data_IF_955235185125
#
_entry.id   IF_955235185125
#
_cell.length_a   1.000
_cell.length_b   1.000
_cell.length_c   1.000
_cell.angle_alpha   90.00
_cell.angle_beta   90.00
_cell.angle_gamma   90.00
#
_symmetry.space_group_name_H-M   'P 1'
#
loop_
_entity.id
_entity.type
_entity.pdbx_description
1 polymer ?
#
# COMPACT_ATOMS: atom_id res chain seq x y z
N UNK A 1 -23.82 22.93 9.57
CA UNK A 1 -23.74 21.85 8.20
C UNK A 1 -22.84 20.87 8.66
N UNK A 2 -23.39 19.75 8.90
CA UNK A 2 -22.85 18.27 9.00
C UNK A 2 -21.31 18.55 8.32
N UNK A 3 -19.87 17.89 8.30
CA UNK A 3 -18.43 17.93 7.45
C UNK A 3 -19.48 17.03 6.77
N UNK A 4 -18.08 16.94 5.45
CA UNK A 4 -18.53 16.22 4.47
C UNK A 4 -18.59 14.67 4.67
N UNK A 5 -18.77 13.80 4.91
CA UNK A 5 -17.99 12.47 4.65
C UNK A 5 -17.61 11.71 3.51
N UNK A 6 -15.82 12.67 3.81
CA UNK A 6 -15.19 12.62 2.79
C UNK A 6 -14.45 10.85 2.44
N UNK A 7 -15.07 10.19 3.78
CA UNK A 7 -14.72 8.76 3.10
C UNK A 7 -15.82 7.73 2.89
N UNK A 8 -16.74 8.60 2.59
CA UNK A 8 -18.34 7.49 2.30
C UNK A 8 -18.15 6.30 1.55
N UNK A 9 -17.35 6.33 0.20
CA UNK A 9 -17.22 5.37 -0.63
C UNK A 9 -16.45 4.44 -0.26
N UNK A 10 -15.08 4.77 0.38
CA UNK A 10 -14.29 4.02 1.17
C UNK A 10 -14.96 3.24 2.47
N UNK A 11 -15.70 3.41 2.88
CA UNK A 11 -16.56 3.14 4.33
C UNK A 11 -17.81 2.16 3.13
N UNK A 12 -18.11 2.38 2.61
CA UNK A 12 -19.01 1.33 1.66
C UNK A 12 -18.46 0.99 1.23
N UNK A 13 -17.45 0.34 0.24
CA UNK A 13 -16.49 -0.54 -0.21
C UNK A 13 -15.99 -1.61 1.29
N UNK A 14 -15.75 -1.12 2.68
CA UNK A 14 -15.10 -1.69 3.49
C UNK A 14 -16.13 -2.41 4.50
N UNK A 15 -17.25 -1.59 4.24
CA UNK A 15 -18.57 -2.64 4.70
C UNK A 15 -19.31 -3.93 3.93
N UNK A 16 -19.14 -3.66 2.73
CA UNK A 16 -19.31 -4.90 1.41
C UNK A 16 -18.02 -5.74 1.27
N UNK A 17 -17.26 -5.81 1.48
CA UNK A 17 -15.81 -6.48 1.32
C UNK A 17 -15.85 -7.18 2.80
N UNK A 18 -16.20 -6.69 3.99
CA UNK A 18 -16.50 -7.50 5.58
C UNK A 18 -17.62 -7.95 5.51
N UNK A 19 -18.97 -7.84 5.00
CA UNK A 19 -19.68 -8.39 4.68
C UNK A 19 -20.40 -9.85 3.96
N UNK A 20 -19.35 -9.63 2.72
CA UNK A 20 -19.05 -10.62 1.29
C UNK A 20 -18.37 -11.29 1.92
N UNK A 21 -17.22 -11.41 2.44
CA UNK A 21 -16.51 -12.32 3.18
C UNK A 21 -17.21 -13.30 4.32
N UNK A 22 -17.72 -12.71 5.30
CA UNK A 22 -18.68 -13.49 6.51
C UNK A 22 -19.30 -14.09 5.45
N UNK A 23 -20.30 -13.59 4.61
CA UNK A 23 -20.96 -14.61 3.63
C UNK A 23 -20.86 -15.43 2.73
N UNK A 24 -19.06 -15.48 2.96
CA UNK A 24 -18.86 -16.77 2.13
C UNK A 24 -18.62 -18.23 2.89
N UNK A 25 -18.24 -17.21 3.85
CA UNK A 25 -17.43 -18.40 5.24
C UNK A 25 -18.69 -18.60 5.94
N UNK A 26 -20.19 -18.44 6.11
CA UNK A 26 -21.47 -18.78 6.49
C UNK A 26 -22.48 -18.91 5.96
N UNK A 27 -23.28 -19.75 5.92
CA UNK A 27 -24.29 -19.76 4.78
C UNK A 27 -25.17 -18.89 5.91
N UNK A 28 -25.49 -18.31 7.71
CA UNK A 28 -26.67 -17.78 8.27
C UNK A 28 -26.46 -15.95 7.48
N UNK A 29 -25.21 -16.12 6.87
CA UNK A 29 -24.81 -14.44 6.73
C UNK A 29 -25.47 -13.98 5.56
N UNK A 30 -26.61 -13.15 5.55
CA UNK A 30 -26.70 -13.24 3.67
C UNK A 30 -25.81 -12.45 2.98
N UNK A 31 -25.85 -12.74 2.24
CA UNK A 31 -25.11 -12.05 0.88
C UNK A 31 -25.54 -10.24 0.91
N UNK A 32 -24.21 -9.22 1.34
CA UNK A 32 -25.14 -7.90 1.24
C UNK A 32 -25.15 -7.36 -0.31
N UNK A 33 -26.21 -6.63 -0.10
CA UNK A 33 -26.19 -5.52 -1.60
C UNK A 33 -25.06 -4.88 -1.86
N UNK A 34 -24.47 -4.81 -2.74
CA UNK A 34 -23.62 -3.84 -3.58
C UNK A 34 -23.92 -1.99 -2.91
N UNK A 35 -23.19 -1.55 -2.63
CA UNK A 35 -23.41 0.22 -2.69
C UNK A 35 -24.13 0.54 -3.79
N UNK A 36 -25.32 1.26 -3.30
CA UNK A 36 -26.05 1.47 -4.90
C UNK A 36 -24.98 2.44 -5.81
N UNK A 37 -24.50 2.91 -5.56
CA UNK A 37 -23.20 4.19 -6.46
C UNK A 37 -22.45 2.89 -7.31
N UNK A 38 -22.30 2.16 -6.68
CA UNK A 38 -21.53 0.92 -7.69
C UNK A 38 -21.93 0.64 -8.64
N UNK A 39 -21.46 0.81 -9.93
CA UNK A 39 -21.65 0.35 -11.31
C UNK A 39 -21.15 -0.99 -11.46
N UNK A 40 -22.31 -2.03 -12.34
CA UNK A 40 -22.13 -3.20 -12.47
C UNK A 40 -21.15 -3.83 -12.98
N UNK A 41 -20.27 -2.72 -13.59
CA UNK A 41 -18.70 -3.30 -13.89
C UNK A 41 -17.63 -3.30 -13.04
N UNK A 42 -17.86 -2.10 -11.96
CA UNK A 42 -16.82 -1.69 -10.79
C UNK A 42 -17.45 -2.88 -10.23
N UNK A 43 -18.24 -3.47 -9.85
CA UNK A 43 -19.05 -4.40 -8.69
C UNK A 43 -18.46 -6.19 -9.44
N UNK A 44 -18.51 -6.08 -10.50
CA UNK A 44 -17.32 -7.44 -11.34
C UNK A 44 -16.03 -7.24 -10.60
N UNK A 45 -15.39 -5.88 -11.20
CA UNK A 45 -14.18 -6.06 -10.16
C UNK A 45 -13.65 -6.04 -8.69
N UNK A 46 -14.47 -5.40 -8.41
CA UNK A 46 -15.08 -5.36 -6.72
C UNK A 46 -14.88 -6.84 -6.25
N UNK A 47 -15.74 -8.02 -6.62
CA UNK A 47 -16.04 -9.48 -6.23
C UNK A 47 -14.89 -10.16 -7.01
N UNK A 48 -14.14 -10.05 -7.97
CA UNK A 48 -13.03 -10.64 -8.61
C UNK A 48 -11.64 -10.14 -6.97
N UNK A 49 -12.07 -9.15 -7.02
CA UNK A 49 -10.97 -8.47 -5.53
C UNK A 49 -11.46 -9.14 -4.34
N UNK A 50 -12.70 -9.41 -4.04
CA UNK A 50 -13.04 -10.43 -2.74
C UNK A 50 -12.67 -11.75 -3.17
N UNK A 51 -13.18 -12.33 -3.99
CA UNK A 51 -12.85 -14.61 -4.17
C UNK A 51 -11.37 -14.01 -4.23
N UNK A 52 -10.08 -12.97 -5.04
CA UNK A 52 -9.15 -13.71 -4.37
C UNK A 52 -8.34 -13.10 -2.93
N UNK A 53 -9.59 -12.43 -2.39
CA UNK A 53 -9.62 -12.67 -0.78
C UNK A 53 -9.46 -14.38 -0.24
N UNK A 54 -10.31 -14.89 -0.61
CA UNK A 54 -10.21 -16.18 -0.38
C UNK A 54 -9.39 -17.19 -1.25
N UNK A 55 -8.75 -17.46 -2.18
CA UNK A 55 -7.72 -17.83 -2.84
C UNK A 55 -6.42 -17.46 -2.80
N UNK A 56 -5.52 -18.65 -1.28
CA UNK A 56 -4.46 -18.23 -1.11
C UNK A 56 -3.62 -19.40 -0.88
N UNK A 57 -2.34 -19.42 -1.10
CA UNK A 57 -1.64 -20.73 -0.60
C UNK A 57 -0.73 -19.45 1.09
N UNK A 58 -0.28 -20.26 1.68
CA UNK A 58 0.31 -19.73 2.46
C UNK A 58 2.09 -20.85 2.25
N UNK A 59 2.86 -19.79 2.57
CA UNK A 59 4.24 -19.83 2.64
C UNK A 59 4.61 -19.21 4.10
N UNK A 60 5.25 -19.96 5.04
CA UNK A 60 5.78 -19.58 6.42
C UNK A 60 8.11 -19.62 6.41
N UNK A 61 7.49 -18.30 7.11
CA UNK A 61 9.28 -18.24 7.58
C UNK A 61 9.83 -19.11 8.53
N UNK A 62 10.72 -19.39 8.72
CA UNK A 62 11.19 -19.99 10.18
C UNK A 62 11.18 -19.48 11.64
N UNK A 63 11.36 -18.09 11.22
CA UNK A 63 11.60 -16.80 12.10
C UNK A 63 9.95 -16.17 12.72
N UNK A 64 10.65 -15.51 13.72
CA UNK A 64 9.48 -14.51 14.42
C UNK A 64 9.87 -12.72 13.89
N UNK A 65 8.97 -12.52 13.78
CA UNK A 65 8.70 -11.22 13.33
C UNK A 65 9.59 -10.00 13.90
N UNK A 66 8.93 -10.25 15.13
CA UNK A 66 9.45 -8.99 16.37
C UNK A 66 11.41 -9.32 16.84
N UNK A 67 10.75 -10.73 16.66
CA UNK A 67 12.89 -10.91 16.64
C UNK A 67 13.82 -10.40 15.45
N UNK A 68 13.12 -10.26 14.62
CA UNK A 68 13.83 -9.65 13.45
C UNK A 68 13.79 -8.16 13.01
N UNK A 69 12.60 -7.74 13.47
CA UNK A 69 12.59 -6.42 13.56
C UNK A 69 13.10 -5.63 15.01
N UNK A 70 13.73 -6.27 16.42
CA UNK A 70 14.23 -6.11 17.45
C UNK A 70 15.87 -5.46 16.87
N UNK A 71 16.42 -6.44 15.85
CA UNK A 71 17.74 -6.61 15.04
C UNK A 71 18.14 -5.43 14.21
N UNK A 72 16.93 -4.64 14.10
CA UNK A 72 16.69 -3.41 12.82
C UNK A 72 16.61 -2.45 13.73
N UNK A 73 18.09 -1.49 13.59
CA UNK A 73 17.83 -0.13 13.80
C UNK A 73 17.04 1.07 13.19
N UNK A 74 16.33 1.96 13.88
CA UNK A 74 15.43 2.77 12.97
C UNK A 74 15.59 3.21 12.36
N UNK A 75 16.66 3.37 11.72
CA UNK A 75 17.27 3.96 10.43
C UNK A 75 18.15 2.93 9.42
N UNK A 76 17.51 1.91 9.74
CA UNK A 76 17.94 0.88 8.88
C UNK A 76 17.33 0.64 7.12
N UNK A 77 17.86 1.54 5.92
CA UNK A 77 17.12 1.53 5.12
C UNK A 77 17.40 0.59 4.28
N UNK A 78 18.14 -1.22 4.64
CA UNK A 78 18.55 -2.34 3.57
C UNK A 78 19.39 -2.01 2.85
N UNK A 79 20.47 -0.28 2.92
CA UNK A 79 21.72 -0.25 2.36
C UNK A 79 22.99 -1.07 2.89
N UNK A 80 22.84 -1.57 4.30
CA UNK A 80 23.81 -2.20 4.95
C UNK A 80 24.25 -3.41 4.76
N UNK A 81 25.28 -4.13 3.68
CA UNK A 81 24.72 -4.89 3.07
C UNK A 81 25.85 -6.22 4.57
N UNK A 82 26.77 -5.53 5.39
CA UNK A 82 27.18 -6.52 6.40
C UNK A 82 25.79 -6.81 7.36
N UNK A 83 25.11 -6.02 7.74
CA UNK A 83 24.35 -6.27 8.46
C UNK A 83 23.12 -6.98 7.26
N UNK A 84 22.71 -7.12 6.43
CA UNK A 84 21.73 -7.82 5.47
C UNK A 84 22.44 -9.52 5.40
N UNK A 85 23.82 -9.58 5.55
CA UNK A 85 24.32 -10.44 5.44
C UNK A 85 24.32 -11.08 6.88
N UNK A 86 24.24 -10.42 8.16
CA UNK A 86 23.75 -11.07 9.34
C UNK A 86 22.25 -11.60 9.49
N UNK A 87 21.53 -10.86 9.02
CA UNK A 87 20.08 -10.95 8.81
C UNK A 87 19.93 -12.51 8.45
N UNK A 88 20.36 -12.39 6.95
CA UNK A 88 19.83 -13.62 6.44
C UNK A 88 20.68 -15.01 6.98
N UNK A 89 21.95 -14.95 7.62
CA UNK A 89 22.62 -15.67 8.84
C UNK A 89 21.55 -16.17 9.89
N UNK A 90 20.85 -15.00 10.37
CA UNK A 90 20.34 -15.10 11.53
C UNK A 90 18.50 -15.73 11.51
N UNK A 91 18.04 -15.25 10.04
CA UNK A 91 16.38 -14.99 10.02
C UNK A 91 16.77 -15.26 8.11
N UNK A 92 17.01 -17.06 8.12
CA UNK A 92 17.18 -17.49 6.54
C UNK A 92 15.65 -17.37 5.80
N UNK A 93 16.17 -17.50 4.43
CA UNK A 93 14.54 -17.10 3.48
C UNK A 93 13.64 -18.27 3.76
N UNK A 94 12.45 -18.09 3.05
CA UNK A 94 11.58 -19.17 2.80
C UNK A 94 12.35 -20.29 2.07
N UNK A 95 12.78 -19.93 0.68
CA UNK A 95 13.79 -20.77 -0.47
C UNK A 95 15.02 -20.62 -0.06
N UNK A 96 15.59 -21.69 -0.07
CA UNK A 96 17.48 -21.85 0.35
C UNK A 96 17.97 -21.67 -1.46
N UNK A 97 18.17 -20.56 -1.83
CA UNK A 97 18.36 -20.70 -3.45
C UNK A 97 19.92 -20.18 -3.37
N UNK A 98 20.70 -21.23 -4.43
CA UNK A 98 21.53 -20.57 -4.52
C UNK A 98 21.86 -20.47 -6.07
N UNK A 99 22.35 -18.76 -6.17
CA UNK A 99 22.79 -18.35 -7.57
C UNK A 99 21.28 -17.95 -8.46
N UNK A 100 20.77 -18.33 -9.81
CA UNK A 100 19.67 -17.49 -10.60
C UNK A 100 18.70 -18.26 -10.20
N UNK A 101 18.19 -18.94 -9.66
CA UNK A 101 16.90 -20.36 -9.56
C UNK A 101 16.18 -19.11 -8.48
N UNK A 102 16.03 -18.35 -8.50
CA UNK A 102 15.05 -17.47 -7.25
C UNK A 102 13.50 -17.64 -7.82
N UNK A 103 12.73 -18.80 -7.09
CA UNK A 103 11.46 -18.73 -7.11
C UNK A 103 11.28 -17.29 -7.62
N UNK A 104 9.41 -17.61 -8.54
CA UNK A 104 8.48 -16.12 -9.00
C UNK A 104 7.51 -16.71 -8.17
N UNK A 105 6.49 -16.31 -7.52
CA UNK A 105 4.96 -16.53 -6.78
C UNK A 105 4.66 -16.06 -8.14
N UNK A 106 3.43 -16.07 -8.75
CA UNK A 106 2.50 -15.75 -9.67
C UNK A 106 0.84 -16.27 -9.58
N UNK A 107 0.52 -16.80 -8.39
CA UNK A 107 -0.40 -17.33 -7.43
C UNK A 107 -0.74 -16.37 -6.58
N UNK A 108 -2.23 -15.76 -6.32
CA UNK A 108 -2.40 -14.65 -5.28
C UNK A 108 -1.63 -15.81 -3.69
N UNK A 109 -1.18 -15.26 -2.86
CA UNK A 109 -0.58 -15.81 -1.41
C UNK A 109 -0.66 -14.90 -0.70
N UNK A 110 -0.27 -15.26 0.77
CA UNK A 110 0.15 -14.60 2.47
C UNK A 110 1.56 -15.31 2.38
N UNK A 111 2.25 -14.24 3.62
CA UNK A 111 3.32 -14.58 3.62
C UNK A 111 3.50 -14.69 5.40
N UNK A 112 3.59 -15.22 6.20
CA UNK A 112 3.11 -15.53 7.31
C UNK A 112 5.10 -15.46 8.18
N UNK A 113 5.20 -15.54 9.38
CA UNK A 113 6.34 -15.76 10.04
C UNK A 113 5.98 -16.97 10.95
N UNK A 114 6.89 -18.17 11.67
CA UNK A 114 6.38 -19.31 12.25
C UNK A 114 5.31 -18.79 13.58
N UNK A 115 5.41 -17.53 13.64
CA UNK A 115 4.11 -17.22 14.96
C UNK A 115 2.65 -17.18 14.44
N UNK A 116 2.67 -16.78 13.07
CA UNK A 116 1.63 -16.36 11.99
C UNK A 116 1.25 -15.45 11.77
N UNK A 117 1.93 -14.11 12.42
CA UNK A 117 2.11 -13.23 11.45
C UNK A 117 2.45 -12.93 10.17
N UNK A 118 1.28 -12.40 9.91
CA UNK A 118 1.29 -11.58 8.86
C UNK A 118 2.63 -10.45 7.86
N UNK A 119 3.38 -10.95 6.63
CA UNK A 119 4.27 -10.64 6.58
C UNK A 119 4.02 -9.36 5.48
N UNK A 120 3.26 -10.20 4.08
CA UNK A 120 2.95 -9.98 3.21
C UNK A 120 1.63 -10.77 2.67
N UNK A 121 0.68 -9.76 1.77
CA UNK A 121 -0.46 -10.30 0.80
C UNK A 121 0.03 -10.01 -0.55
N UNK A 122 0.33 -10.63 -1.83
CA UNK A 122 0.25 -10.99 -3.15
C UNK A 122 -1.31 -11.23 -3.50
N UNK A 123 -1.29 -10.28 -4.71
CA UNK A 123 -2.54 -10.32 -5.65
C UNK A 123 -2.43 -9.98 -6.86
N UNK A 124 -1.93 -11.46 -8.19
CA UNK A 124 -1.84 -11.14 -9.01
C UNK A 124 -3.17 -10.46 -9.65
N UNK A 125 -2.31 -10.30 -10.88
CA UNK A 125 -4.05 -9.12 -11.60
C UNK A 125 -5.01 -9.32 -11.04
N UNK A 126 -5.56 -8.26 -9.94
CA UNK A 126 -6.61 -8.27 -9.38
C UNK A 126 -7.45 -7.04 -9.88
N UNK A 127 -6.45 -6.24 -10.34
CA UNK A 127 -7.07 -5.30 -10.93
C UNK A 127 -7.89 -5.54 -12.35
N UNK A 128 -8.97 -5.01 -12.89
CA UNK A 128 -9.54 -5.02 -14.34
C UNK A 128 -8.65 -4.15 -15.53
N UNK A 129 -8.79 -5.38 -16.69
CA UNK A 129 -8.02 -4.43 -17.89
C UNK A 129 -8.54 -3.00 -17.71
N UNK A 130 -9.99 -2.63 -17.86
CA UNK A 130 -10.88 -1.61 -17.60
C UNK A 130 -9.92 -0.29 -17.00
N UNK A 131 -10.21 -0.86 -15.85
CA UNK A 131 -9.85 0.19 -14.56
C UNK A 131 -8.28 0.41 -14.30
N UNK A 132 -7.09 -0.47 -14.75
CA UNK A 132 -6.19 -0.47 -15.04
C UNK A 132 -5.46 0.52 -16.74
N UNK A 133 -6.04 0.53 -17.32
CA UNK A 133 -6.46 1.59 -18.29
C UNK A 133 -6.85 2.80 -18.31
N UNK A 134 -7.98 3.33 -17.61
CA UNK A 134 -8.45 3.97 -17.24
C UNK A 134 -7.52 4.98 -15.83
N UNK A 135 -7.24 4.36 -15.54
CA UNK A 135 -5.37 4.77 -14.27
C UNK A 135 -4.61 5.24 -14.76
N UNK A 136 -4.14 4.29 -16.00
CA UNK A 136 -2.94 4.71 -16.86
C UNK A 136 -3.21 5.86 -17.61
N UNK A 137 -4.13 6.42 -18.31
CA UNK A 137 -4.56 7.27 -19.01
C UNK A 137 -4.70 8.53 -18.46
N UNK A 138 -4.81 8.59 -17.29
CA UNK A 138 -4.82 10.16 -16.41
C UNK A 138 -3.37 10.00 -15.50
N UNK A 139 -2.31 9.01 -15.77
CA UNK A 139 -1.10 9.08 -15.27
C UNK A 139 -0.63 10.46 -16.33
N UNK A 140 -0.89 10.53 -17.52
CA UNK A 140 -0.40 11.93 -18.40
C UNK A 140 -0.22 13.39 -18.17
N UNK A 141 -1.22 13.34 -17.26
CA UNK A 141 -1.48 14.53 -16.49
C UNK A 141 -0.61 15.20 -15.08
N UNK A 142 0.18 13.85 -14.76
CA UNK A 142 1.29 14.51 -13.41
C UNK A 142 2.86 14.81 -14.25
N UNK A 143 2.95 15.23 -13.51
CA UNK A 143 4.35 16.24 -13.45
C UNK A 143 5.15 15.34 -12.29
N UNK A 144 5.75 14.45 -12.47
CA UNK A 144 6.67 13.88 -11.30
C UNK A 144 7.83 14.45 -11.47
N UNK A 145 8.56 14.84 -10.14
CA UNK A 145 9.94 14.94 -9.70
C UNK A 145 10.81 13.79 -9.94
N UNK A 146 11.78 14.36 -10.90
CA UNK A 146 13.03 13.57 -10.76
C UNK A 146 13.64 14.03 -9.38
N UNK A 147 13.94 13.41 -8.53
CA UNK A 147 14.88 13.65 -7.26
C UNK A 147 16.34 13.49 -7.84
N UNK A 148 17.65 14.11 -7.93
CA UNK A 148 18.66 14.15 -8.12
C UNK A 148 19.57 13.90 -7.52
N UNK A 149 19.91 13.51 -6.12
CA UNK A 149 20.51 13.67 -5.26
C UNK A 149 21.87 12.23 -4.90
N UNK A 150 21.79 11.30 -5.87
CA UNK A 150 23.17 10.09 -5.59
C UNK A 150 21.98 8.80 -4.63
N UNK A 151 20.73 8.96 -4.66
CA UNK A 151 20.07 8.33 -3.58
C UNK A 151 19.80 7.10 -4.31
N UNK A 152 19.38 5.54 -3.77
CA UNK A 152 18.14 4.70 -4.57
C UNK A 152 17.58 5.28 -5.36
N UNK A 153 16.85 6.19 -5.06
CA UNK A 153 16.01 6.69 -6.13
C UNK A 153 16.89 7.42 -7.00
N UNK A 154 17.66 7.25 -7.91
CA UNK A 154 18.32 7.56 -8.56
C UNK A 154 18.60 6.70 -9.55
N UNK A 155 18.60 5.29 -9.43
CA UNK A 155 18.19 4.43 -10.74
C UNK A 155 16.99 4.90 -11.82
N UNK A 156 17.55 5.10 -13.05
CA UNK A 156 16.39 5.21 -14.08
C UNK A 156 16.69 4.12 -15.30
N UNK A 157 15.82 3.53 -16.26
CA UNK A 157 16.47 2.89 -16.97
C UNK A 157 16.32 3.86 -18.06
N UNK A 158 17.50 4.02 -19.20
CA UNK A 158 17.78 5.09 -20.45
C UNK A 158 16.36 4.95 -21.30
N UNK A 159 15.01 4.90 -20.96
CA UNK A 159 14.01 5.35 -21.49
C UNK A 159 13.55 6.91 -21.85
N UNK A 160 13.16 7.10 -23.20
CA UNK A 160 12.57 8.39 -23.24
C UNK A 160 11.63 8.96 -23.12
N UNK A 161 10.63 7.92 -21.62
CA UNK A 161 9.01 8.39 -21.11
C UNK A 161 9.24 9.42 -19.71
N UNK A 162 8.26 9.79 -19.17
CA UNK A 162 7.91 10.20 -18.31
C UNK A 162 8.73 9.70 -16.98
N UNK A 163 9.66 9.77 -16.68
CA UNK A 163 10.04 9.34 -14.97
C UNK A 163 10.40 10.29 -13.94
N UNK A 164 9.96 9.83 -12.42
CA UNK A 164 10.25 10.29 -11.54
C UNK A 164 8.95 10.20 -10.93
N UNK A 165 8.95 10.46 -9.33
CA UNK A 165 8.06 10.49 -8.47
C UNK A 165 6.92 11.63 -8.60
N UNK A 166 5.63 11.55 -8.12
CA UNK A 166 4.56 12.48 -7.49
C UNK A 166 4.44 11.81 -6.15
N UNK A 167 4.14 12.98 -4.76
CA UNK A 167 4.20 12.46 -3.63
C UNK A 167 3.03 13.30 -2.85
N UNK A 168 1.65 12.58 -2.87
CA UNK A 168 0.44 12.97 -2.50
C UNK A 168 0.39 12.62 -0.98
N UNK A 169 -0.10 13.74 -0.31
CA UNK A 169 -0.62 13.56 1.18
C UNK A 169 -1.34 15.04 1.45
N UNK A 170 -2.81 14.36 2.14
CA UNK A 170 -3.59 15.48 2.56
C UNK A 170 -2.84 16.31 3.57
N UNK A 171 -1.53 15.63 4.87
CA UNK A 171 -1.37 16.12 5.56
C UNK A 171 0.13 14.95 5.99
N UNK A 172 1.25 16.25 6.20
CA UNK A 172 2.62 15.30 6.51
C UNK A 172 3.02 16.66 6.85
N UNK A 173 4.29 16.25 7.68
CA UNK A 173 5.56 16.66 7.90
C UNK A 173 6.80 17.53 6.80
N UNK A 174 7.02 18.74 6.81
CA UNK A 174 8.05 19.03 6.05
C UNK A 174 9.29 18.36 6.19
N UNK A 175 10.04 18.00 5.24
CA UNK A 175 11.77 16.95 5.48
C UNK A 175 12.23 17.45 6.66
N UNK A 176 12.53 16.96 7.31
CA UNK A 176 13.66 17.58 8.44
C UNK A 176 12.87 18.16 9.61
N UNK A 177 11.86 18.04 9.74
CA UNK A 177 10.66 19.52 10.34
C UNK A 177 9.49 18.50 10.98
N UNK A 178 9.40 17.62 12.09
CA UNK A 178 8.91 16.82 12.65
C UNK A 178 8.90 16.94 14.09
N UNK A 179 9.58 18.43 14.84
CA UNK A 179 9.39 18.52 16.30
C UNK A 179 7.37 18.93 16.53
N UNK A 180 7.55 18.81 17.79
CA UNK A 180 6.17 19.39 18.35
C UNK A 180 6.04 20.56 17.67
N UNK A 181 6.45 21.87 17.72
CA UNK A 181 5.44 22.90 17.16
C UNK A 181 5.65 22.78 15.38
N UNK A 182 6.43 21.82 15.07
CA UNK A 182 5.92 22.00 13.49
C UNK A 182 4.86 21.68 12.48
N UNK A 183 4.24 22.23 12.20
CA UNK A 183 2.59 22.13 11.25
C UNK A 183 2.61 20.95 10.22
N UNK A 184 1.97 20.52 10.74
CA UNK A 184 1.01 19.31 9.55
C UNK A 184 0.47 19.95 8.31
N UNK A 185 1.27 19.54 6.99
CA UNK A 185 0.48 20.58 5.88
C UNK A 185 0.43 19.39 4.78
N UNK A 186 -0.61 19.77 3.89
CA UNK A 186 -0.77 19.41 2.63
C UNK A 186 0.05 19.45 2.05
N UNK A 187 0.61 17.88 1.24
CA UNK A 187 1.65 18.18 0.38
C UNK A 187 1.84 19.23 -0.86
N UNK A 188 3.37 19.66 -1.23
CA UNK A 188 3.28 20.67 -2.45
C UNK A 188 2.54 20.21 -3.37
N UNK A 189 2.53 18.66 -3.69
CA UNK A 189 2.35 18.00 -4.97
C UNK A 189 0.44 17.62 -5.46
N UNK A 190 0.15 17.31 -4.12
CA UNK A 190 -1.28 17.34 -4.02
C UNK A 190 -2.14 18.62 -3.83
N UNK A 191 -1.50 19.82 -4.13
CA UNK A 191 -1.82 21.24 -4.20
C UNK A 191 -2.03 21.58 -5.73
N UNK A 192 -1.37 20.54 -6.45
CA UNK A 192 -1.26 20.89 -8.51
C UNK A 192 -2.99 20.94 -8.40
N UNK A 193 -3.19 21.59 -9.33
CA UNK A 193 -4.58 20.75 -10.02
C UNK A 193 -4.64 19.82 -10.96
N UNK A 194 -3.45 19.96 -11.49
CA UNK A 194 -3.71 18.29 -12.16
C UNK A 194 -3.50 16.99 -11.42
N UNK A 195 -3.05 16.62 -10.47
CA UNK A 195 -2.81 15.95 -9.23
C UNK A 195 -3.74 16.09 -8.60
N UNK A 196 -4.82 16.90 -8.45
CA UNK A 196 -6.00 17.02 -7.59
C UNK A 196 -7.06 16.02 -9.13
N UNK A 197 -7.06 16.44 -10.19
CA UNK A 197 -8.08 15.72 -10.85
C UNK A 197 -7.37 14.74 -11.59
N UNK A 198 -5.93 13.88 -10.68
CA UNK A 198 -5.71 12.96 -11.20
C UNK A 198 -6.54 12.08 -9.76
N UNK A 199 -6.35 12.18 -9.11
CA UNK A 199 -6.69 11.85 -7.47
C UNK A 199 -8.51 11.44 -7.70
N UNK A 200 -8.87 12.56 -8.45
CA UNK A 200 -10.66 12.24 -8.65
C UNK A 200 -11.00 11.06 -9.31
N UNK A 201 -10.14 10.94 -10.13
CA UNK A 201 -10.41 9.91 -11.63
C UNK A 201 -9.82 8.98 -10.60
N UNK A 202 -8.36 8.64 -9.97
CA UNK A 202 -8.43 6.99 -9.67
C UNK A 202 -9.39 6.90 -7.73
N UNK A 203 -10.27 7.54 -7.69
CA UNK A 203 -11.34 7.94 -6.17
C UNK A 203 -11.42 6.02 -6.02
N UNK A 204 -11.95 5.51 -7.16
CA UNK A 204 -12.56 3.82 -6.97
C UNK A 204 -11.87 3.14 -6.54
N UNK A 205 -9.97 3.13 -7.12
CA UNK A 205 -8.96 2.37 -7.27
C UNK A 205 -8.80 2.71 -5.58
N UNK A 206 -8.62 3.93 -5.22
CA UNK A 206 -8.11 4.12 -3.82
C UNK A 206 -8.97 3.98 -3.00
N UNK A 207 -10.35 3.92 -3.34
CA UNK A 207 -11.63 3.20 -2.49
C UNK A 207 -11.51 1.65 -2.06
N UNK A 208 -11.29 0.81 -3.25
CA UNK A 208 -10.95 -0.57 -3.50
C UNK A 208 -9.26 -0.40 -2.39
N UNK A 209 -8.33 -0.29 -2.74
CA UNK A 209 -7.18 -0.13 -1.80
C UNK A 209 -7.64 0.12 -0.64
N UNK A 210 -8.26 0.90 0.20
CA UNK A 210 -8.72 1.21 1.10
C UNK A 210 -9.67 -0.12 1.57
N UNK A 211 -10.75 -0.73 0.93
CA UNK A 211 -11.49 -1.49 1.50
C UNK A 211 -10.38 -3.27 1.39
N UNK A 212 -9.22 -2.93 0.52
CA UNK A 212 -8.63 -4.82 0.78
C UNK A 212 -7.99 -3.69 2.31
N UNK A 213 -7.72 -2.74 2.30
CA UNK A 213 -7.31 -2.55 3.66
C UNK A 213 -8.01 -2.87 4.72
N UNK A 214 -8.83 -2.73 4.72
CA UNK A 214 -9.57 -3.03 6.14
C UNK A 214 -10.29 -4.27 6.41
N UNK A 215 -9.83 -4.97 5.40
CA UNK A 215 -9.84 -6.89 5.61
C UNK A 215 -8.60 -6.87 6.21
N UNK A 216 -7.13 -6.74 5.56
CA UNK A 216 -6.27 -6.97 5.79
C UNK A 216 -5.34 -6.20 7.15
N UNK A 217 -5.33 -5.46 7.17
CA UNK A 217 -5.25 -4.40 8.34
C UNK A 217 -5.99 -3.53 9.09
N UNK A 218 -7.34 -4.02 9.80
CA UNK A 218 -8.25 -3.44 10.14
C UNK A 218 -8.29 -2.24 11.22
N UNK A 219 -7.28 -2.51 11.99
CA UNK A 219 -7.04 -1.72 12.94
C UNK A 219 -6.48 -0.17 12.54
N UNK A 220 -5.04 -0.49 11.25
CA UNK A 220 -4.72 0.88 10.75
C UNK A 220 -6.03 1.34 9.42
N UNK A 221 -6.70 0.49 9.11
CA UNK A 221 -7.67 1.16 8.47
C UNK A 221 -8.44 2.42 9.13
N UNK A 222 -9.01 1.80 10.76
CA UNK A 222 -10.02 2.75 11.33
C UNK A 222 -8.91 3.52 11.76
N UNK A 223 -7.35 3.54 12.26
CA UNK A 223 -6.80 4.40 12.64
C UNK A 223 -6.72 5.65 11.58
N UNK A 224 -6.56 5.33 10.32
CA UNK A 224 -6.74 6.30 8.85
C UNK A 224 -7.78 7.07 8.90
N UNK A 225 -9.10 6.64 9.10
CA UNK A 225 -9.91 7.34 9.25
C UNK A 225 -10.28 8.38 9.97
N UNK A 226 -9.58 7.99 11.45
CA UNK A 226 -9.35 8.60 12.34
C UNK A 226 -8.68 9.84 12.24
N UNK A 227 -7.16 9.73 11.71
CA UNK A 227 -6.49 10.43 11.27
C UNK A 227 -7.19 11.59 10.54
N UNK A 228 -8.02 11.51 9.27
CA UNK A 228 -8.63 12.16 8.43
C UNK A 228 -9.99 12.89 8.98
N UNK A 229 -10.72 12.51 10.01
CA UNK A 229 -11.26 12.68 10.62
C UNK A 229 -10.85 14.12 11.80
N UNK A 230 -10.06 13.11 12.43
CA UNK A 230 -9.11 14.56 12.92
C UNK A 230 -8.65 15.60 12.29
N UNK A 231 -8.07 15.59 11.17
CA UNK A 231 -7.45 16.98 10.68
C UNK A 231 -8.59 17.49 9.88
N UNK A 232 -10.05 17.07 9.25
CA UNK A 232 -10.70 17.70 8.87
C UNK A 232 -11.62 18.93 10.15
N UNK A 233 -11.26 18.34 11.51
CA UNK A 233 -11.76 19.14 12.82
C UNK A 233 -10.17 20.55 12.75
N UNK A 234 -9.07 19.49 12.07
CA UNK A 234 -8.31 21.05 12.90
C UNK A 234 -8.30 22.01 11.58
N UNK A 235 -8.47 21.44 10.49
CA UNK A 235 -8.58 22.46 9.64
C UNK A 235 -9.70 24.02 9.24
N UNK A 236 -8.96 24.85 9.76
CA UNK A 236 -9.77 26.24 10.68
C UNK A 236 -10.80 26.43 9.49
N UNK A 237 -10.23 26.38 7.93
CA UNK A 237 -12.20 26.63 6.88
C UNK A 237 -12.17 25.47 5.78
N UNK A 238 -13.32 25.76 4.94
CA UNK A 238 -13.81 24.71 4.01
C UNK A 238 -12.33 24.55 2.67
N UNK A 239 -12.22 25.88 2.39
CA UNK A 239 -11.05 25.83 1.71
C UNK A 239 -9.55 25.59 1.97
N UNK A 240 -9.51 25.42 2.81
CA UNK A 240 -8.11 25.14 4.10
C UNK A 240 -7.16 23.61 2.40
N UNK A 241 -6.04 23.52 2.25
CA UNK A 241 -5.46 22.48 1.36
C UNK A 241 -5.93 21.52 1.99
N UNK A 242 -5.94 21.23 3.28
CA UNK A 242 -6.30 19.79 3.92
C UNK A 242 -7.11 18.95 3.83
N UNK A 243 -8.39 20.06 3.85
CA UNK A 243 -10.17 20.39 3.50
C UNK A 243 -9.75 19.96 2.08
N UNK A 244 -9.58 20.51 1.24
CA UNK A 244 -9.36 20.44 -0.61
C UNK A 244 -8.69 19.06 -0.38
N UNK A 245 -7.85 18.23 -0.16
CA UNK A 245 -7.11 17.46 -0.32
C UNK A 245 -8.26 16.07 0.08
N UNK A 246 -8.79 16.23 1.41
CA UNK A 246 -9.45 15.11 1.71
C UNK A 246 -10.85 14.93 0.72
N UNK A 247 -11.20 15.48 -0.15
CA UNK A 247 -12.45 15.98 -0.81
C UNK A 247 -12.16 14.31 -1.70
N UNK A 248 -11.04 14.24 -2.09
CA UNK A 248 -10.03 13.55 -3.57
C UNK A 248 -9.54 12.52 -2.98
N UNK A 249 -9.13 12.34 -1.40
CA UNK A 249 -8.54 11.55 -0.95
C UNK A 249 -8.57 9.77 -1.07
N UNK A 250 -9.65 9.47 -0.68
CA UNK A 250 -10.61 8.16 -0.56
C UNK A 250 -9.96 6.85 -0.50
N UNK A 251 -8.75 7.15 0.77
CA UNK A 251 -7.82 5.97 0.98
C UNK A 251 -7.22 5.93 2.43
N UNK A 252 -7.39 5.28 3.38
CA UNK A 252 -6.90 5.02 4.73
C UNK A 252 -5.30 5.71 4.86
N UNK A 253 -4.79 5.56 4.13
CA UNK A 253 -3.18 5.66 4.13
C UNK A 253 -2.72 7.42 3.92
N UNK A 254 -1.93 7.54 4.87
CA UNK A 254 -1.75 8.72 4.86
C UNK A 254 -0.58 9.69 3.87
N UNK A 255 -0.09 9.11 2.62
CA UNK A 255 0.37 9.13 1.86
C UNK A 255 -0.09 7.90 0.24
N UNK A 256 0.41 8.83 -0.76
CA UNK A 256 0.44 7.91 -1.54
C UNK A 256 1.72 8.95 -2.79
N UNK A 257 2.01 7.45 -3.08
CA UNK A 257 3.36 8.15 -4.13
C UNK A 257 3.22 7.01 -5.77
N UNK A 258 3.09 8.30 -6.93
CA UNK A 258 2.82 7.60 -8.16
C UNK A 258 4.47 7.77 -8.69
N UNK A 259 4.78 6.22 -8.88
CA UNK A 259 5.81 5.69 -9.31
C UNK A 259 6.43 5.76 -10.57
N UNK A 260 6.19 6.52 -11.62
CA UNK A 260 6.58 6.66 -13.21
C UNK A 260 7.71 6.09 -13.37
N UNK A 261 7.60 4.99 -14.34
CA UNK A 261 9.13 4.41 -14.94
C UNK A 261 10.35 4.37 -13.91
N UNK A 262 10.49 3.99 -12.98
CA UNK A 262 12.09 4.20 -12.19
C UNK A 262 12.24 2.85 -11.63
N UNK A 263 13.12 2.11 -11.44
CA UNK A 263 14.09 0.79 -11.17
C UNK A 263 13.96 1.46 -9.56
N UNK A 264 13.95 0.38 -8.61
CA UNK A 264 14.09 0.86 -7.05
C UNK A 264 14.67 -0.60 -6.64
N UNK A 265 16.16 -0.10 -6.23
CA UNK A 265 17.04 -1.04 -5.71
C UNK A 265 16.57 -1.96 -4.62
N UNK A 266 17.15 -2.33 -3.78
CA UNK A 266 16.97 -2.93 -2.74
C UNK A 266 16.78 -2.04 -1.24
N UNK A 267 15.87 -1.86 -0.86
CA UNK A 267 15.55 -1.25 0.40
C UNK A 267 14.54 -1.50 1.75
N UNK A 268 14.17 -1.00 2.18
CA UNK A 268 13.45 -0.78 3.39
C UNK A 268 12.87 0.48 3.42
N UNK A 269 11.69 1.10 4.13
CA UNK A 269 11.13 2.08 4.07
C UNK A 269 11.48 2.51 5.79
N UNK A 270 11.10 3.62 5.56
CA UNK A 270 11.87 3.94 7.11
C UNK A 270 10.57 4.95 7.69
N UNK A 271 9.33 5.30 7.13
CA UNK A 271 8.37 6.42 7.71
C UNK A 271 7.35 5.67 8.31
N UNK A 272 7.07 4.76 7.54
CA UNK A 272 5.62 3.51 8.76
C UNK A 272 5.96 3.51 9.65
N UNK A 273 5.10 2.34 10.37
CA UNK A 273 5.23 1.49 11.57
C UNK A 273 5.96 0.23 10.97
N UNK A 274 6.36 -0.54 11.91
CA UNK A 274 7.07 -1.99 11.27
C UNK A 274 5.73 -2.72 10.96
N UNK A 275 4.62 -2.92 11.42
CA UNK A 275 3.75 -3.69 11.93
C UNK A 275 2.50 -3.14 10.45
N UNK A 276 2.90 -1.67 10.60
CA UNK A 276 1.96 -1.45 8.95
C UNK A 276 2.22 -1.66 7.67
N UNK A 277 1.40 -2.52 6.52
CA UNK A 277 1.59 -2.55 5.69
C UNK A 277 1.42 -1.56 4.61
N UNK A 278 2.68 -1.28 3.62
CA UNK A 278 1.72 -0.81 2.42
C UNK A 278 1.99 -1.21 1.07
N UNK A 279 0.96 -0.41 0.66
CA UNK A 279 0.18 -1.02 -0.47
C UNK A 279 0.51 -0.82 -1.74
N UNK A 280 0.89 -1.64 -2.51
CA UNK A 280 1.58 -1.38 -3.89
C UNK A 280 0.53 -1.90 -4.96
N UNK A 281 0.10 -0.78 -5.66
CA UNK A 281 -0.83 -1.41 -7.12
C UNK A 281 0.25 -0.92 -8.58
N UNK A 282 0.34 -1.85 -9.37
CA UNK A 282 1.05 -1.36 -10.39
C UNK A 282 -0.49 -1.59 -11.67
N UNK A 283 0.35 -0.64 -12.31
CA UNK A 283 -0.42 -0.21 -13.75
C UNK A 283 0.41 0.48 -14.73
N UNK A 284 0.33 -0.07 -16.25
CA UNK A 284 0.67 0.55 -17.34
C UNK A 284 1.11 -0.59 -18.49
N UNK A 285 1.80 -0.53 -19.52
CA UNK A 285 2.00 -0.98 -20.02
C UNK A 285 3.37 -1.96 -20.92
N UNK A 286 3.29 -2.62 -19.68
CA UNK A 286 4.81 -3.21 -19.76
C UNK A 286 4.76 -5.01 -19.40
N UNK A 287 6.04 -5.60 -19.52
CA UNK A 287 5.99 -6.49 -19.53
C UNK A 287 7.46 -6.84 -18.80
N UNK A 288 7.28 -8.08 -17.81
CA UNK A 288 8.85 -8.43 -17.11
C UNK A 288 8.91 -7.77 -15.67
N UNK A 289 7.70 -7.72 -14.88
CA UNK A 289 7.61 -6.82 -13.77
C UNK A 289 8.29 -7.81 -12.50
N UNK A 290 9.32 -7.63 -11.65
CA UNK A 290 9.32 -8.28 -10.85
C UNK A 290 9.43 -7.58 -9.25
N UNK A 291 8.85 -7.85 -8.33
CA UNK A 291 9.44 -7.65 -6.69
C UNK A 291 9.94 -8.48 -6.20
N UNK A 292 11.32 -7.99 -5.62
CA UNK A 292 12.06 -9.09 -5.14
C UNK A 292 12.31 -8.81 -3.89
N UNK A 293 12.19 -10.32 -2.83
CA UNK A 293 12.19 -9.88 -1.60
C UNK A 293 13.21 -10.63 -1.34
N UNK A 294 14.60 -10.08 -0.72
CA UNK A 294 15.68 -10.36 -1.07
C UNK A 294 15.91 -11.15 0.36
N UNK A 295 15.03 -10.89 1.11
CA UNK A 295 14.90 -11.40 2.90
C UNK A 295 14.35 -12.51 3.09
N UNK A 296 13.38 -12.70 2.01
CA UNK A 296 12.67 -14.27 1.80
C UNK A 296 12.99 -15.04 0.86
N UNK A 297 13.72 -15.10 0.06
CA UNK A 297 14.42 -15.32 -0.97
C UNK A 297 13.81 -15.67 -1.84
N UNK A 298 13.01 -15.23 -2.35
CA UNK A 298 11.86 -15.09 -3.87
C UNK A 298 11.50 -13.80 -3.99
N UNK A 299 11.04 -13.95 -5.91
CA UNK A 299 10.54 -12.56 -6.23
C UNK A 299 8.72 -12.98 -6.64
N UNK A 300 8.31 -12.11 -6.56
CA UNK A 300 6.96 -12.05 -7.04
C UNK A 300 6.71 -11.42 -8.61
N UNK A 301 5.62 -12.58 -9.59
CA UNK A 301 5.51 -11.57 -10.33
C UNK A 301 4.91 -10.11 -10.41
N UNK A 302 4.92 -9.06 -11.38
CA UNK A 302 4.93 -7.96 -10.95
C UNK A 302 4.48 -7.32 -11.77
N UNK A 303 3.13 -7.42 -12.65
CA UNK A 303 2.73 -7.62 -13.85
C UNK A 303 1.43 -6.34 -13.80
N UNK A 304 1.41 -5.34 -14.77
CA UNK A 304 -0.04 -4.47 -14.55
C UNK A 304 -1.50 -5.04 -14.32
N UNK A 305 -1.76 -4.94 -12.85
CA UNK A 305 -2.81 -4.63 -12.27
C UNK A 305 -2.72 -5.65 -10.85
N UNK A 306 -1.53 -5.91 -10.57
CA UNK A 306 -1.18 -6.85 -9.01
C UNK A 306 -1.08 -5.71 -7.87
N UNK A 307 -1.58 -6.32 -7.20
CA UNK A 307 -1.44 -5.55 -5.72
C UNK A 307 -0.35 -6.21 -4.46
N UNK A 308 0.17 -5.70 -4.24
CA UNK A 308 1.85 -6.31 -3.20
C UNK A 308 1.36 -5.54 -2.28
N UNK A 309 0.70 -6.11 -0.66
CA UNK A 309 0.42 -5.22 0.49
C UNK A 309 1.39 -6.09 1.47
N UNK A 310 2.87 -5.45 2.15
CA UNK A 310 3.96 -6.27 2.34
C UNK A 310 4.25 -4.90 3.81
N UNK A 311 4.71 -5.51 4.68
CA UNK A 311 5.61 -4.56 5.67
C UNK A 311 7.04 -4.13 5.23
N UNK A 312 7.26 -3.27 4.38
CA UNK A 312 7.97 -3.02 3.61
C UNK A 312 8.80 -1.93 4.81
N UNK A 313 8.49 -1.27 5.99
CA UNK A 313 9.37 -1.20 7.34
C UNK A 313 10.42 -2.45 7.60
N UNK A 314 10.18 -3.53 7.63
CA UNK A 314 10.70 -4.42 7.58
C UNK A 314 11.09 -5.36 6.79
N UNK A 315 10.76 -5.60 5.84
CA UNK A 315 11.01 -6.46 4.66
C UNK A 315 11.95 -5.84 3.34
N UNK A 316 13.11 -6.24 3.06
CA UNK A 316 13.80 -5.77 2.54
C UNK A 316 12.90 -5.85 1.09
N UNK A 317 13.09 -5.24 0.16
CA UNK A 317 12.18 -5.50 -1.29
C UNK A 317 12.83 -4.48 -2.31
N UNK A 318 13.02 -4.83 -3.57
CA UNK A 318 13.53 -4.10 -4.75
C UNK A 318 12.55 -4.32 -5.79
N UNK A 319 12.12 -3.96 -6.94
CA UNK A 319 11.70 -3.47 -8.20
C UNK A 319 12.64 -3.54 -9.15
N UNK A 320 12.78 -4.57 -10.16
CA UNK A 320 13.49 -4.89 -11.52
C UNK A 320 13.00 -3.74 -12.59
N UNK A 321 13.84 -3.02 -13.44
CA UNK A 321 13.64 -2.25 -14.97
C UNK A 321 12.68 -3.61 -15.14
N UNK A 322 11.44 -2.67 -16.42
CA UNK A 322 10.74 -3.54 -17.10
C UNK A 322 10.67 -3.08 -18.50
N UNK A 323 10.19 -3.88 -19.46
CA UNK A 323 9.77 -3.49 -20.78
C UNK A 323 8.37 -2.83 -21.30
N UNK A 324 8.52 -1.68 -21.56
CA UNK A 324 7.50 -0.75 -21.26
C UNK A 324 7.39 0.54 -20.38
N UNK A 325 6.44 0.59 -20.28
CA UNK A 325 5.69 1.94 -18.89
C UNK A 325 5.22 1.23 -18.17
N UNK A 326 5.66 1.79 -17.05
CA UNK A 326 5.03 1.46 -15.85
C UNK A 326 4.90 2.55 -14.98
N UNK A 327 3.49 2.42 -14.10
CA UNK A 327 2.99 3.17 -12.80
C UNK A 327 3.25 2.43 -11.73
N UNK A 328 3.51 2.82 -10.33
CA UNK A 328 3.38 2.15 -9.23
C UNK A 328 2.59 3.06 -8.22
N UNK A 329 1.26 2.97 -8.42
CA UNK A 329 0.31 3.80 -7.16
C UNK A 329 0.89 3.14 -5.45
N UNK A 330 1.94 3.51 -4.58
CA UNK A 330 2.27 3.27 -3.55
C UNK A 330 1.31 3.67 -2.60
N UNK A 331 0.46 2.96 -1.77
CA UNK A 331 -0.11 3.70 -0.59
C UNK A 331 1.05 3.56 0.49
N UNK A 332 1.15 4.47 1.08
CA UNK A 332 2.05 4.46 2.42
C UNK A 332 1.63 5.12 4.10
N UNK A 333 1.98 4.54 4.88
CA UNK A 333 2.45 5.46 6.59
C UNK A 333 3.20 6.23 6.63
N UNK A 334 2.94 7.73 7.04
CA UNK A 334 3.68 8.21 8.23
C UNK A 334 3.61 8.54 9.04
N UNK A 335 4.06 7.47 10.27
CA UNK A 335 3.90 6.73 11.68
C UNK A 335 3.91 8.34 12.20
N UNK A 336 4.08 9.45 12.10
CA UNK A 336 4.35 11.09 12.81
C UNK A 336 3.26 11.39 12.74
N UNK A 337 2.56 11.64 11.63
CA UNK A 337 1.38 12.25 11.28
C UNK A 337 0.13 11.49 12.37
N UNK A 338 -0.11 9.82 12.59
CA UNK A 338 -0.71 9.48 13.44
C UNK A 338 -0.36 10.15 14.62
N UNK A 339 1.04 9.47 14.90
CA UNK A 339 1.27 9.90 16.37
C UNK A 339 1.35 11.64 16.77
N UNK A 340 1.67 12.44 15.89
CA UNK A 340 0.98 13.70 16.54
C UNK A 340 -0.68 13.82 16.38
N UNK A 341 -1.80 13.42 15.75
CA UNK A 341 -3.05 13.06 16.26
C UNK A 341 -3.46 12.19 17.13
N UNK A 342 -2.27 11.41 17.66
CA UNK A 342 -2.65 10.19 18.66
C UNK A 342 -3.77 9.21 18.20
N UNK A 343 -3.56 8.52 17.34
CA UNK A 343 -4.03 7.29 16.73
C UNK A 343 -4.01 6.61 17.19
N UNK A 344 -4.32 5.41 17.60
CA UNK A 344 -3.65 3.79 17.82
C UNK A 344 -2.87 3.34 16.72
N UNK A 345 -1.82 3.37 17.57
CA UNK A 345 -0.54 2.63 16.86
C UNK A 345 -1.26 0.81 16.33
N UNK A 346 -0.53 -0.07 14.97
CA UNK A 346 -1.09 -0.68 14.63
C UNK A 346 -0.51 -1.54 15.51
N UNK A 347 -0.48 -3.03 15.88
CA UNK A 347 -0.25 -4.62 16.06
C UNK A 347 0.55 -5.59 14.92
N UNK A 348 1.41 -5.95 15.12
CA UNK A 348 1.24 -7.35 14.60
C UNK A 348 -0.28 -8.33 14.58
N UNK A 349 -0.26 -8.27 13.59
CA UNK A 349 -1.78 -9.13 13.23
C UNK A 349 -1.51 -10.66 12.44
N UNK A 350 -1.74 -11.92 13.51
CA UNK A 350 -1.67 -13.02 12.65
C UNK A 350 -3.18 -13.42 11.67
N UNK A 351 -3.27 -14.95 11.16
CA UNK A 351 -4.35 -15.01 10.35
C UNK A 351 -5.13 -15.57 11.12
N UNK A 352 -5.21 -16.00 12.38
CA UNK A 352 -5.81 -15.96 13.18
C UNK A 352 -6.92 -15.07 13.63
N UNK A 353 -6.03 -13.83 13.89
CA UNK A 353 -6.87 -12.47 14.36
C UNK A 353 -7.96 -12.26 13.41
N UNK A 354 -6.88 -12.22 11.98
CA UNK A 354 -8.27 -12.06 10.55
C UNK A 354 -9.34 -12.75 10.57
N UNK A 355 -9.26 -14.44 10.91
CA UNK A 355 -10.46 -15.19 10.84
C UNK A 355 -11.49 -14.95 11.70
N UNK A 356 -10.79 -14.23 12.86
CA UNK A 356 -11.75 -13.83 14.69
C UNK A 356 -12.35 -12.59 13.76
N UNK A 357 -11.87 -11.79 13.30
CA UNK A 357 -12.34 -10.38 13.24
C UNK A 357 -13.62 -10.79 12.16
N UNK A 358 -13.28 -11.26 11.13
CA UNK A 358 -14.46 -11.60 10.23
C UNK A 358 -15.11 -12.42 10.66
N UNK A 359 -15.14 -13.59 11.16
CA UNK A 359 -16.36 -14.55 12.03
C UNK A 359 -17.30 -13.67 12.77
N UNK A 360 -16.94 -12.57 13.41
CA UNK A 360 -18.00 -11.56 13.69
C UNK A 360 -18.81 -12.09 15.51
N UNK A 361 -17.96 -13.09 16.06
CA UNK A 361 -17.94 -12.89 17.34
C UNK A 361 -17.26 -12.06 18.46
#
# INVERSE_FOLDING_TARGET
>A
MTAPDFFQYTRDLARYFRGRLRSLHSQSVPRPAPPPWLEPEAQASVERVINMLEEFWTDTTTWDVRDYAADLSPRQSGSNEELEKKLLARFPPIYETAGSDIPYLDQPCHITDRQGHILLWYFPEMFSEQLRTFIWDHTGSLSPKKRSNGSWRDHHPENEGVTGIVNLSPSWFSQGHEGPEDPLRASADIQEPANSTYLQNVLLANAIVGAIYAVIQPDLFESGLATFEKLANHAEALDDPINIALRVWATPFTGLSVILNRETIDHRDLKGYRESFDLLLTIGNYTGGRCHLAGLGFSLVYDPGTVVALAGNVLQHGVCPVLGDRACLAHFWHKKVGERLGVKRPQWLTMADLIYNLSGN
#
